data_IF_731809380558
#
_entry.id   IF_731809380558
#
_cell.length_a   1.000
_cell.length_b   1.000
_cell.length_c   1.000
_cell.angle_alpha   90.00
_cell.angle_beta   90.00
_cell.angle_gamma   90.00
#
_symmetry.space_group_name_H-M   'P 1'
#
loop_
_entity.id
_entity.type
_entity.pdbx_description
1 polymer ?
#
# COMPACT_ATOMS: atom_id res chain seq x y z
N UNK A 1 3.71 -36.19 4.20
CA UNK A 1 4.94 -35.06 3.22
C UNK A 1 3.12 -33.82 2.58
N UNK A 2 3.29 -33.11 3.38
CA UNK A 2 2.27 -31.77 2.70
C UNK A 2 3.27 -31.58 1.33
N UNK A 3 2.12 -31.33 0.53
CA UNK A 3 2.31 -30.54 -1.05
C UNK A 3 1.87 -29.45 -0.94
N UNK A 4 2.74 -28.40 -0.90
CA UNK A 4 2.65 -27.00 -0.69
C UNK A 4 1.91 -26.79 -2.15
N UNK A 5 1.05 -26.08 -2.41
CA UNK A 5 0.26 -25.45 -3.49
C UNK A 5 0.77 -23.85 -3.88
N UNK A 6 1.36 -23.75 -4.95
CA UNK A 6 1.30 -22.42 -5.22
C UNK A 6 -0.41 -21.93 -6.12
N UNK A 7 -1.11 -22.08 -5.45
CA UNK A 7 -2.58 -21.17 -5.96
C UNK A 7 -2.74 -20.17 -5.52
N UNK A 8 -3.44 -18.95 -5.90
CA UNK A 8 -3.97 -17.78 -5.99
C UNK A 8 -5.23 -17.90 -5.00
N UNK A 9 -5.48 -17.40 -4.24
CA UNK A 9 -7.56 -17.43 -3.05
C UNK A 9 -7.16 -16.11 -2.96
N UNK A 10 -8.38 -15.87 -3.75
CA UNK A 10 -9.57 -14.32 -3.93
C UNK A 10 -9.78 -14.14 -2.54
N UNK A 11 -10.16 -13.18 -1.67
CA UNK A 11 -10.91 -12.55 -1.01
C UNK A 11 -11.68 -11.69 -1.43
N UNK A 12 -13.52 -11.84 -0.93
CA UNK A 12 -13.92 -10.34 -1.31
C UNK A 12 -14.01 -9.60 -0.56
N UNK A 13 -14.10 -8.27 -1.00
CA UNK A 13 -13.62 -7.22 0.34
C UNK A 13 -15.26 -6.80 0.48
N UNK A 14 -15.86 -6.89 1.41
CA UNK A 14 -17.51 -5.98 1.86
C UNK A 14 -17.27 -5.07 2.03
N UNK A 15 -16.22 -3.68 2.40
CA UNK A 15 -16.12 -2.77 2.29
C UNK A 15 -15.69 -2.15 0.79
N UNK A 16 -16.87 -1.48 0.68
CA UNK A 16 -16.38 -1.27 -0.68
C UNK A 16 -16.44 0.70 -0.75
N UNK A 17 -15.21 1.04 -0.46
CA UNK A 17 -14.99 3.05 -1.00
C UNK A 17 -14.65 3.36 -2.25
N UNK A 18 -15.58 3.94 -2.85
CA UNK A 18 -14.85 4.21 -4.49
C UNK A 18 -13.95 5.23 -4.46
N UNK A 19 -12.10 4.86 -4.78
CA UNK A 19 -11.37 5.29 -4.72
C UNK A 19 -10.70 4.81 -6.40
N UNK A 20 -11.94 5.65 -7.17
CA UNK A 20 -11.61 5.12 -8.40
C UNK A 20 -11.06 6.88 -9.41
N UNK A 21 -11.09 7.77 -8.48
CA UNK A 21 -10.65 8.96 -9.28
C UNK A 21 -9.96 9.71 -8.48
N UNK A 22 -9.56 10.81 -8.53
CA UNK A 22 -8.59 11.58 -7.95
C UNK A 22 -9.12 12.23 -6.50
N UNK A 23 -9.92 13.30 -6.49
CA UNK A 23 -10.86 13.93 -5.84
C UNK A 23 -11.30 12.44 -4.50
N UNK A 24 -12.04 11.40 -4.80
CA UNK A 24 -12.10 11.10 -4.06
C UNK A 24 -10.91 10.06 -3.37
N UNK A 25 -10.17 9.49 -3.86
CA UNK A 25 -8.63 9.16 -3.03
C UNK A 25 -7.77 10.01 -2.40
N UNK A 26 -7.55 11.43 -2.92
CA UNK A 26 -6.93 12.28 -2.31
C UNK A 26 -7.72 12.55 -0.94
N UNK A 27 -9.00 13.24 -1.09
CA UNK A 27 -9.97 13.12 0.19
C UNK A 27 -10.10 12.05 1.03
N UNK A 28 -10.41 11.20 0.79
CA UNK A 28 -9.92 9.84 1.30
C UNK A 28 -8.87 9.85 1.99
N UNK A 29 -7.40 9.87 1.59
CA UNK A 29 -5.78 9.35 1.81
C UNK A 29 -5.53 10.34 3.29
N UNK A 30 -5.45 9.71 4.39
CA UNK A 30 -4.58 11.29 5.22
C UNK A 30 -3.30 11.50 4.89
N UNK A 31 -2.24 10.27 4.00
CA UNK A 31 -1.30 10.44 3.78
C UNK A 31 -0.72 10.13 2.06
N UNK A 32 -0.15 11.07 0.98
CA UNK A 32 -0.17 11.24 -0.34
C UNK A 32 1.36 11.26 -0.20
N UNK A 33 2.01 10.17 -0.28
CA UNK A 33 3.78 10.23 -0.78
C UNK A 33 3.72 8.98 -1.84
N UNK A 34 5.17 9.44 -2.24
CA UNK A 34 6.05 8.84 -3.38
C UNK A 34 6.86 8.08 -2.54
N UNK A 35 7.38 6.44 -2.52
CA UNK A 35 7.92 5.48 -1.66
C UNK A 35 8.41 4.99 -2.67
N UNK A 36 9.88 4.67 -1.78
CA UNK A 36 10.70 3.18 -2.49
C UNK A 36 9.71 2.03 -1.95
N UNK A 37 9.42 0.57 -2.66
CA UNK A 37 9.25 -0.16 -1.38
C UNK A 37 10.83 -1.17 -1.63
N UNK A 38 11.34 -0.92 -0.29
CA UNK A 38 12.59 -1.68 0.10
C UNK A 38 13.00 -3.47 -0.08
N UNK A 39 12.08 -3.32 1.27
CA UNK A 39 12.10 -5.31 1.15
C UNK A 39 10.94 -6.08 1.96
N UNK A 40 10.62 -6.77 1.94
CA UNK A 40 9.47 -7.49 2.58
C UNK A 40 10.16 -7.77 4.23
N UNK A 41 9.69 -7.35 5.23
CA UNK A 41 10.08 -7.43 6.37
C UNK A 41 9.20 -8.85 7.02
N UNK A 42 8.05 -9.31 6.71
CA UNK A 42 7.65 -10.38 7.20
C UNK A 42 5.95 -10.79 7.11
N UNK A 43 5.20 -11.38 6.67
CA UNK A 43 4.32 -12.28 6.75
C UNK A 43 3.31 -12.57 7.70
N UNK A 44 2.45 -12.02 8.21
CA UNK A 44 1.33 -12.96 9.84
C UNK A 44 0.41 -13.12 9.12
N UNK A 45 0.21 -15.05 10.05
CA UNK A 45 -0.68 -15.61 9.47
C UNK A 45 -2.43 -14.92 10.15
N UNK A 46 -3.48 -15.05 9.67
CA UNK A 46 -4.92 -15.13 10.38
C UNK A 46 -4.84 -16.23 11.95
N UNK A 47 -4.87 -15.51 12.52
CA UNK A 47 -5.07 -15.90 13.65
C UNK A 47 -6.77 -16.45 14.60
N UNK A 48 -8.23 -15.83 13.86
CA UNK A 48 -9.30 -16.06 14.35
C UNK A 48 -10.04 -14.74 14.27
N UNK A 49 -9.13 -13.12 14.00
CA UNK A 49 -10.13 -12.53 14.60
C UNK A 49 -9.83 -11.22 12.81
N UNK A 50 -10.86 -10.36 12.29
CA UNK A 50 -10.96 -9.94 11.80
C UNK A 50 -11.44 -10.34 10.12
N UNK A 51 -10.43 -10.05 8.81
CA UNK A 51 -10.70 -11.16 8.15
C UNK A 51 -9.91 -12.01 7.71
N UNK A 52 -10.17 -12.89 7.63
CA UNK A 52 -9.48 -14.64 6.88
C UNK A 52 -8.49 -14.73 5.77
N UNK A 53 -7.35 -13.86 5.97
CA UNK A 53 -6.22 -13.23 5.17
C UNK A 53 -5.07 -12.72 6.45
N UNK A 54 -3.68 -13.76 5.33
CA UNK A 54 -2.21 -13.13 5.91
C UNK A 54 -2.56 -11.68 5.69
N UNK A 55 -1.39 -10.98 6.12
CA UNK A 55 -0.89 -9.67 6.05
C UNK A 55 0.66 -9.66 6.04
N UNK A 56 1.36 -8.47 5.18
CA UNK A 56 2.39 -8.73 4.77
C UNK A 56 3.01 -7.11 5.34
N UNK A 57 4.31 -6.85 5.66
CA UNK A 57 4.94 -5.78 5.52
C UNK A 57 6.30 -5.49 4.99
N UNK A 58 6.26 -4.52 4.86
CA UNK A 58 7.38 -3.67 3.82
C UNK A 58 7.93 -2.52 4.34
N UNK A 59 9.16 -2.66 4.42
CA UNK A 59 9.40 -1.05 4.13
C UNK A 59 9.79 -0.58 3.36
N UNK A 60 9.63 0.94 3.36
CA UNK A 60 9.71 1.67 2.76
C UNK A 60 10.87 2.99 2.87
N UNK A 61 11.38 3.10 1.93
CA UNK A 61 12.53 4.57 1.67
C UNK A 61 12.24 5.41 0.76
N UNK A 62 13.61 6.35 1.28
CA UNK A 62 12.86 7.44 -0.01
C UNK A 62 11.80 8.47 0.02
N UNK A 63 10.92 8.54 0.93
CA UNK A 63 9.19 8.76 0.98
C UNK A 63 9.65 10.48 0.78
N UNK A 64 9.01 10.31 0.08
CA UNK A 64 8.73 12.27 -0.53
C UNK A 64 7.26 12.05 -0.08
N UNK A 65 6.67 13.11 0.85
CA UNK A 65 5.23 13.04 1.08
C UNK A 65 4.58 14.67 0.39
N UNK A 66 3.84 14.63 -0.21
CA UNK A 66 2.59 15.31 -1.01
C UNK A 66 1.54 15.68 -0.26
N UNK A 67 1.20 14.72 1.08
CA UNK A 67 -0.35 15.29 1.75
C UNK A 67 0.71 14.22 3.23
N UNK A 68 0.26 15.43 4.12
CA UNK A 68 0.64 14.46 6.13
C UNK A 68 1.87 14.66 6.04
N UNK A 69 2.67 14.00 6.84
CA UNK A 69 3.76 14.64 7.96
C UNK A 69 4.49 13.82 7.85
N UNK A 70 5.65 13.88 7.58
CA UNK A 70 7.33 13.17 7.70
C UNK A 70 7.28 12.69 9.32
N UNK A 71 6.97 11.94 9.14
CA UNK A 71 7.18 10.91 10.77
C UNK A 71 8.08 9.79 10.01
N UNK A 72 8.79 9.31 11.46
CA UNK A 72 10.44 8.23 11.35
C UNK A 72 9.51 6.84 10.85
N UNK A 73 9.96 5.79 10.57
CA UNK A 73 9.66 4.28 10.06
C UNK A 73 8.71 4.45 9.51
N UNK A 74 8.40 4.36 8.36
CA UNK A 74 7.60 4.09 7.49
C UNK A 74 7.54 2.58 6.81
N UNK A 75 6.51 1.85 7.76
CA UNK A 75 6.03 0.01 7.39
C UNK A 75 4.62 0.47 6.32
N UNK A 76 4.81 -0.32 5.46
CA UNK A 76 3.48 -0.37 4.70
C UNK A 76 3.25 -2.11 5.26
N UNK A 77 1.62 -1.70 5.33
CA UNK A 77 0.84 -3.20 6.07
C UNK A 77 -0.01 -3.39 4.57
N UNK A 78 0.59 -4.31 3.87
CA UNK A 78 -0.21 -4.80 2.70
C UNK A 78 -1.60 -6.24 3.29
N UNK A 79 -2.52 -5.47 3.23
CA UNK A 79 -3.66 -7.20 3.03
C UNK A 79 -3.84 -8.04 2.38
N UNK A 80 -2.79 -9.06 2.89
CA UNK A 80 -2.38 -10.15 1.67
C UNK A 80 -0.79 -11.25 1.85
N UNK A 81 -0.92 -12.18 1.45
CA UNK A 81 0.49 -12.58 1.81
C UNK A 81 0.27 -14.32 1.42
N UNK A 82 1.46 -14.81 1.50
CA UNK A 82 1.36 -16.36 1.71
C UNK A 82 1.42 -17.01 2.46
N UNK A 83 0.24 -17.78 2.73
CA UNK A 83 0.00 -18.59 3.70
C UNK A 83 1.06 -19.74 4.30
N UNK A 84 1.20 -20.56 4.84
CA UNK A 84 1.94 -21.58 5.41
C UNK A 84 2.05 -22.93 4.75
N UNK A 85 1.23 -22.99 3.55
CA UNK A 85 1.04 -23.48 2.24
C UNK A 85 1.55 -23.35 0.94
N UNK A 86 2.18 -22.12 0.88
CA UNK A 86 2.68 -20.85 0.05
C UNK A 86 1.67 -20.71 -1.01
N UNK A 87 0.57 -21.08 -0.68
CA UNK A 87 -0.85 -20.07 -1.50
C UNK A 87 -0.77 -18.47 -1.03
N UNK A 88 -0.92 -18.06 -2.29
CA UNK A 88 -1.24 -16.49 -2.03
C UNK A 88 -2.26 -16.26 -1.88
N UNK A 89 -2.66 -15.36 -0.44
CA UNK A 89 -4.64 -15.28 -0.48
C UNK A 89 -4.18 -13.70 0.07
N UNK A 90 -5.24 -12.90 -0.85
CA UNK A 90 -5.16 -11.58 -1.22
C UNK A 90 -6.69 -11.58 -1.81
N UNK A 91 -7.21 -10.03 -1.49
CA UNK A 91 -8.30 -9.41 -1.68
C UNK A 91 -8.51 -9.02 -3.42
N UNK A 92 -9.54 -9.63 -3.87
CA UNK A 92 -9.73 -9.40 -5.55
C UNK A 92 -9.05 -8.47 -6.19
N UNK A 93 -9.64 -6.89 -5.01
CA UNK A 93 -9.22 -5.53 -5.23
C UNK A 93 -7.79 -4.99 -5.22
N UNK A 94 -7.20 -5.73 -4.22
CA UNK A 94 -5.63 -5.72 -4.08
C UNK A 94 -4.80 -7.11 -4.46
N UNK A 95 -5.38 -7.31 -5.72
CA UNK A 95 -4.26 -8.49 -6.46
C UNK A 95 -2.65 -7.80 -6.74
N UNK A 96 -2.45 -6.94 -6.55
CA UNK A 96 -0.99 -6.19 -7.07
C UNK A 96 -0.64 -6.20 -6.05
N UNK A 97 0.82 -7.33 -5.89
CA UNK A 97 2.09 -7.16 -4.60
C UNK A 97 2.95 -5.79 -4.75
N UNK A 98 3.05 -4.97 -4.07
CA UNK A 98 4.17 -4.12 -3.88
C UNK A 98 5.47 -4.84 -4.26
N UNK A 99 6.24 -4.52 -5.38
CA UNK A 99 7.60 -5.44 -6.01
C UNK A 99 8.66 -4.38 -4.88
N UNK A 100 9.51 -5.51 -4.65
CA UNK A 100 10.84 -4.77 -4.02
C UNK A 100 11.72 -3.90 -5.28
N UNK A 101 12.32 -2.51 -4.65
CA UNK A 101 12.89 -1.85 -5.61
C UNK A 101 12.09 -0.92 -6.08
N UNK A 102 10.99 -1.11 -6.66
CA UNK A 102 9.74 0.11 -6.84
C UNK A 102 9.34 1.14 -6.10
N UNK A 103 8.88 1.97 -7.20
CA UNK A 103 8.58 3.33 -6.03
C UNK A 103 6.77 3.37 -6.69
N UNK A 104 6.06 4.05 -6.14
CA UNK A 104 5.09 4.36 -6.13
C UNK A 104 4.45 5.31 -5.66
N UNK A 105 3.36 5.82 -6.10
CA UNK A 105 2.61 6.73 -5.49
C UNK A 105 1.60 6.53 -4.37
N UNK A 106 1.56 6.48 -3.44
CA UNK A 106 0.49 5.79 -2.23
C UNK A 106 -0.20 6.91 -1.78
N UNK A 107 -1.62 6.21 -1.48
CA UNK A 107 -2.88 6.59 -1.10
C UNK A 107 -3.01 6.01 0.30
N UNK A 108 -2.87 6.40 1.36
CA UNK A 108 -2.70 5.81 2.29
C UNK A 108 -3.45 6.21 4.11
N UNK A 109 -3.81 5.67 4.88
CA UNK A 109 -4.14 5.99 6.14
C UNK A 109 -2.88 5.47 7.08
N UNK A 110 -3.19 5.83 8.52
CA UNK A 110 -2.24 5.18 9.39
C UNK A 110 -3.20 4.50 9.84
N UNK A 111 -2.88 2.56 10.80
CA UNK A 111 -3.18 2.35 11.51
C UNK A 111 -3.20 2.40 13.31
N UNK A 112 -4.41 3.16 13.50
CA UNK A 112 -4.96 3.73 14.76
C UNK A 112 -4.13 3.25 16.21
N UNK A 113 -3.45 3.11 16.89
CA UNK A 113 -3.47 2.52 18.09
C UNK A 113 -5.10 1.94 18.52
N UNK A 114 -5.29 0.64 18.78
CA UNK A 114 -6.67 -0.01 18.80
C UNK A 114 -6.16 -1.08 20.26
N UNK A 115 -7.51 -0.50 21.13
CA UNK A 115 -7.16 -1.87 22.31
C UNK A 115 -7.69 -2.83 21.73
N UNK A 116 -8.52 -3.17 20.43
CA UNK A 116 -9.44 -4.23 19.97
C UNK A 116 -8.59 -4.84 18.73
N UNK A 117 -8.04 -4.21 18.11
CA UNK A 117 -7.52 -4.57 16.94
C UNK A 117 -5.56 -4.58 17.22
N UNK A 118 -5.14 -5.56 18.02
CA UNK A 118 -4.01 -5.63 18.01
C UNK A 118 -3.23 -5.93 17.25
N UNK A 119 -3.87 -6.38 16.17
CA UNK A 119 -2.87 -7.15 14.79
C UNK A 119 -2.20 -6.40 14.44
N UNK A 120 -2.39 -5.57 14.12
CA UNK A 120 -1.91 -4.41 12.93
C UNK A 120 -1.22 -3.38 13.82
N UNK A 121 0.05 -3.62 13.53
CA UNK A 121 1.46 -2.36 13.86
C UNK A 121 0.79 -1.12 14.09
N UNK A 122 0.44 -0.22 14.99
CA UNK A 122 -0.08 0.62 15.16
C UNK A 122 0.74 1.54 14.21
N UNK A 123 0.68 2.93 13.63
CA UNK A 123 1.09 3.90 12.56
C UNK A 123 1.97 3.65 11.81
N UNK A 124 1.61 2.04 11.08
CA UNK A 124 2.19 1.40 9.51
C UNK A 124 0.72 1.89 8.72
N UNK A 125 1.40 2.38 7.65
CA UNK A 125 0.25 2.48 6.74
C UNK A 125 -0.48 1.50 6.09
N UNK A 126 -2.09 1.16 6.17
CA UNK A 126 -2.12 0.33 5.35
C UNK A 126 -2.84 0.40 4.09
N UNK A 127 -2.95 -0.73 2.89
CA UNK A 127 -2.93 -1.02 1.76
C UNK A 127 -4.07 -2.13 1.57
N UNK A 128 -5.27 -1.93 1.38
CA UNK A 128 -6.12 -2.76 1.31
C UNK A 128 -6.28 -2.95 -0.21
N UNK A 129 -6.76 -1.75 -1.15
CA UNK A 129 -6.90 -1.64 -2.01
C UNK A 129 -5.88 -1.77 -3.44
N UNK A 130 -6.21 -1.86 -4.78
CA UNK A 130 -4.84 -1.83 -5.97
C UNK A 130 -4.87 -0.21 -6.42
N UNK A 131 -6.14 0.73 -5.76
CA UNK A 131 -6.34 2.26 -5.95
C UNK A 131 -5.57 3.21 -4.85
N UNK A 132 -5.49 2.45 -4.09
CA UNK A 132 -4.32 2.66 -3.19
C UNK A 132 -2.75 3.42 -3.75
N UNK A 133 -2.64 2.39 -4.74
CA UNK A 133 -1.14 2.94 -5.21
C UNK A 133 -0.82 3.08 -6.96
N UNK A 134 -0.06 3.88 -7.22
CA UNK A 134 0.34 3.94 -8.94
C UNK A 134 1.86 3.45 -8.71
N UNK A 135 2.39 2.40 -9.63
CA UNK A 135 3.07 1.91 -9.54
C UNK A 135 4.22 3.22 -10.82
N UNK A 136 5.40 3.84 -10.15
CA UNK A 136 5.61 4.89 -10.98
C UNK A 136 6.93 4.36 -12.03
N UNK A 137 6.69 3.80 -12.63
CA UNK A 137 7.88 2.66 -13.59
C UNK A 137 8.87 4.24 -14.16
N UNK A 138 10.44 3.99 -14.15
CA UNK A 138 11.09 5.18 -14.49
C UNK A 138 11.09 6.12 -13.67
N UNK A 139 10.64 6.30 -12.38
CA UNK A 139 10.80 7.58 -11.43
C UNK A 139 12.23 7.50 -11.36
N UNK A 140 12.40 9.12 -11.13
CA UNK A 140 13.69 9.32 -10.82
C UNK A 140 14.41 9.78 -9.31
N UNK A 141 14.56 9.08 -8.17
CA UNK A 141 14.71 9.69 -7.32
C UNK A 141 15.76 11.23 -6.47
N UNK A 142 16.19 11.31 -7.67
CA UNK A 142 17.14 12.70 -7.77
C UNK A 142 16.24 13.60 -8.04
N UNK A 143 15.83 13.34 -8.70
CA UNK A 143 14.51 14.50 -9.07
C UNK A 143 13.33 14.83 -8.73
N UNK A 144 13.41 16.35 -7.91
CA UNK A 144 11.63 16.66 -7.44
C UNK A 144 10.68 16.20 -8.47
N UNK A 145 9.04 15.64 -8.59
CA UNK A 145 8.45 15.56 -9.17
C UNK A 145 8.41 16.50 -10.54
N UNK A 146 8.95 17.90 -10.50
CA UNK A 146 8.11 18.62 -11.30
C UNK A 146 9.51 18.53 -12.49
N UNK A 147 10.46 18.16 -12.28
CA UNK A 147 11.57 17.64 -13.27
C UNK A 147 11.47 16.15 -13.55
N UNK A 148 10.76 15.18 -13.27
CA UNK A 148 10.12 14.37 -13.95
C UNK A 148 10.01 13.68 -15.15
N UNK A 149 10.29 12.66 -15.73
CA UNK A 149 9.62 12.33 -17.43
C UNK A 149 7.76 12.84 -17.29
N UNK A 150 7.76 13.04 -18.59
CA UNK A 150 5.91 13.64 -18.65
C UNK A 150 5.30 12.68 -18.32
N UNK A 151 5.26 11.08 -18.41
CA UNK A 151 4.85 9.91 -18.01
C UNK A 151 4.86 9.94 -16.53
N UNK A 152 5.91 10.51 -15.62
CA UNK A 152 5.73 10.48 -14.40
C UNK A 152 4.96 11.81 -13.81
N UNK A 153 5.45 12.90 -14.35
CA UNK A 153 4.10 14.20 -14.22
C UNK A 153 2.70 14.01 -15.04
N UNK A 154 2.22 13.47 -15.57
CA UNK A 154 1.04 13.35 -15.98
C UNK A 154 0.36 12.55 -14.92
N UNK A 155 0.88 11.53 -14.02
CA UNK A 155 0.59 10.84 -13.54
C UNK A 155 0.29 11.69 -12.28
N UNK A 156 1.55 12.46 -11.48
CA UNK A 156 1.51 12.86 -10.29
C UNK A 156 0.45 14.69 -10.31
N UNK A 157 0.55 15.08 -10.87
CA UNK A 157 -0.12 16.43 -11.51
C UNK A 157 -1.40 16.37 -10.98
N UNK A 158 -2.16 15.41 -11.41
CA UNK A 158 -3.41 15.87 -11.17
C UNK A 158 -3.99 15.66 -9.29
N UNK A 159 -3.01 14.68 -8.89
CA UNK A 159 -3.47 14.90 -7.43
C UNK A 159 -2.63 15.84 -6.55
N UNK A 160 -1.67 16.41 -7.47
CA UNK A 160 -0.94 17.34 -6.41
C UNK A 160 -1.77 18.60 -6.79
N UNK A 161 -2.41 19.03 -7.47
CA UNK A 161 -3.55 20.10 -8.14
C UNK A 161 -4.80 19.63 -7.09
N UNK A 162 -5.27 18.53 -7.03
CA UNK A 162 -6.12 17.93 -5.65
C UNK A 162 -5.68 18.74 -4.29
N UNK A 163 -4.59 18.14 -3.90
CA UNK A 163 -3.91 18.82 -2.86
C UNK A 163 -3.98 19.75 -2.04
N UNK A 164 -3.95 20.46 -3.28
CA UNK A 164 -3.68 22.33 -2.82
C UNK A 164 -4.43 23.49 -3.47
N UNK A 165 -5.58 22.71 -4.06
CA UNK A 165 -7.01 23.26 -3.84
C UNK A 165 -7.81 23.56 -2.14
#
# INVERSE_FOLDING_TARGET
MIVATNKIRYRENEDSEDLSNVESVTEWADYVFIARVEQKLYTEQYDGNGYDLPYTYYSLSDVTYLKGRKEGNERLLFYGGYDFLRNLVIFRNNDIIPEEGEYYLFFVKKIAPSEEDSRAEPGSFYLMYNEQKIQLRGFIPEKDWHFQNSHITNIITPYIEEIEE
#
